data_IF_941210947214
#
_entry.id   IF_941210947214
#
_cell.length_a   1.000
_cell.length_b   1.000
_cell.length_c   1.000
_cell.angle_alpha   90.00
_cell.angle_beta   90.00
_cell.angle_gamma   90.00
#
_symmetry.space_group_name_H-M   'P 1'
#
loop_
_entity.id
_entity.type
_entity.pdbx_description
1 polymer ?
#
# COMPACT_ATOMS: atom_id res chain seq x y z
N UNK A 1 20.74 10.43 -3.54
CA UNK A 1 20.92 8.96 -2.59
C UNK A 1 19.70 8.99 -2.41
N UNK A 2 19.47 7.60 -1.54
CA UNK A 2 18.41 7.10 -1.58
C UNK A 2 18.46 7.13 0.04
N UNK A 3 17.26 8.02 0.57
CA UNK A 3 16.77 7.58 2.23
C UNK A 3 15.15 7.20 2.38
N UNK A 4 15.16 6.74 3.68
CA UNK A 4 13.79 6.35 3.74
C UNK A 4 13.01 7.12 5.09
N UNK A 5 11.67 7.51 4.82
CA UNK A 5 10.93 8.06 6.11
C UNK A 5 10.16 7.41 6.41
N UNK A 6 9.08 7.77 7.64
CA UNK A 6 8.12 6.95 7.87
C UNK A 6 7.17 7.87 7.57
N UNK A 7 5.96 7.36 6.97
CA UNK A 7 4.59 7.64 6.27
C UNK A 7 4.15 8.96 7.21
N UNK A 8 4.10 10.28 6.80
CA UNK A 8 3.35 11.81 7.53
C UNK A 8 2.21 11.38 7.00
N UNK A 9 1.41 10.93 6.77
CA UNK A 9 -0.14 10.69 6.14
C UNK A 9 -0.82 12.30 5.74
N UNK A 10 -0.03 13.09 4.84
CA UNK A 10 0.07 14.37 4.20
C UNK A 10 -1.00 13.76 2.93
N UNK A 11 -1.57 14.60 2.44
CA UNK A 11 -2.63 14.23 1.29
C UNK A 11 -1.46 13.70 0.09
N UNK A 12 -0.35 14.32 -0.36
CA UNK A 12 0.80 13.24 -1.47
C UNK A 12 1.41 12.24 -0.54
N UNK A 13 1.11 12.35 0.47
CA UNK A 13 1.77 10.80 0.63
C UNK A 13 1.20 9.76 0.92
N UNK A 14 -0.03 9.79 0.96
CA UNK A 14 -1.23 9.05 1.16
C UNK A 14 -1.39 8.86 -0.52
N UNK A 15 -1.39 9.66 -1.34
CA UNK A 15 -1.25 9.36 -2.96
C UNK A 15 -0.38 8.59 -3.41
N UNK A 16 0.53 9.06 -2.59
CA UNK A 16 1.85 7.95 -3.84
C UNK A 16 1.83 6.82 -2.78
N UNK A 17 1.31 6.64 -1.95
CA UNK A 17 1.53 4.97 -1.34
C UNK A 17 0.15 4.19 -2.20
N UNK A 18 -1.22 4.78 -2.14
CA UNK A 18 -2.19 4.34 -3.25
C UNK A 18 -1.36 4.23 -4.52
N UNK A 19 -0.26 4.79 -5.07
CA UNK A 19 0.20 3.93 -6.63
C UNK A 19 0.92 3.08 -6.03
N UNK A 20 1.80 2.91 -5.12
CA UNK A 20 2.26 1.97 -4.90
C UNK A 20 1.49 0.39 -4.54
N UNK A 21 0.46 1.04 -3.97
CA UNK A 21 -0.27 -0.65 -3.68
C UNK A 21 -1.16 -0.68 -5.37
N UNK A 22 -1.00 0.44 -6.41
CA UNK A 22 -1.40 -0.02 -7.32
C UNK A 22 -0.33 -0.92 -8.26
N UNK A 23 0.73 -0.37 -7.69
CA UNK A 23 2.17 -1.06 -8.82
C UNK A 23 2.11 -2.61 -7.76
N UNK A 24 2.05 -2.85 -6.72
CA UNK A 24 2.29 -4.11 -6.37
C UNK A 24 1.27 -5.25 -6.75
N UNK A 25 0.32 -4.54 -7.43
CA UNK A 25 -0.72 -5.68 -7.92
C UNK A 25 -0.34 -6.06 -9.89
N UNK A 26 0.38 -7.19 -9.77
CA UNK A 26 0.92 -7.52 -10.93
C UNK A 26 -0.07 -8.01 -12.10
N UNK A 27 -0.24 -7.91 -12.72
CA UNK A 27 -1.51 -7.56 -13.87
C UNK A 27 -0.38 -7.75 -15.32
N UNK A 28 -0.19 -8.48 -16.19
CA UNK A 28 0.71 -8.35 -17.45
C UNK A 28 -0.51 -7.39 -18.31
N UNK A 29 -1.75 -7.73 -18.74
CA UNK A 29 -2.21 -7.41 -19.66
C UNK A 29 -3.83 -6.89 -19.24
N UNK A 30 -4.21 -5.18 -19.65
CA UNK A 30 -4.92 -5.19 -19.58
C UNK A 30 -5.79 -4.85 -17.73
N UNK A 31 -4.51 -4.09 -17.22
CA UNK A 31 -4.69 -3.76 -15.75
C UNK A 31 -5.54 -2.52 -15.49
N UNK A 32 -6.85 -2.98 -14.90
CA UNK A 32 -7.63 -1.86 -14.92
C UNK A 32 -7.11 -0.54 -14.13
N UNK A 33 -7.61 0.70 -14.54
CA UNK A 33 -7.07 2.09 -13.81
C UNK A 33 -7.22 1.59 -12.29
N UNK A 34 -6.09 2.39 -11.62
CA UNK A 34 -5.94 2.77 -10.09
C UNK A 34 -7.33 2.61 -9.44
N UNK A 35 -8.28 3.57 -9.79
CA UNK A 35 -9.17 4.24 -8.93
C UNK A 35 -10.27 2.95 -9.11
N UNK A 36 -10.69 2.07 -10.65
CA UNK A 36 -11.39 1.14 -10.72
C UNK A 36 -10.60 -0.34 -9.54
N UNK A 37 -8.94 -0.73 -10.19
CA UNK A 37 -8.61 -1.28 -9.32
C UNK A 37 -9.02 -1.68 -7.83
N UNK A 38 -8.59 -0.66 -7.36
CA UNK A 38 -8.59 -0.69 -6.23
C UNK A 38 -9.93 -0.85 -5.58
N UNK A 39 -11.08 0.08 -5.60
CA UNK A 39 -12.45 0.05 -5.61
C UNK A 39 -12.79 -1.36 -5.62
N UNK A 40 -12.09 -2.29 -6.21
CA UNK A 40 -12.68 -3.79 -6.11
C UNK A 40 -13.37 -4.66 -4.87
N UNK A 41 -14.41 -5.18 -4.26
CA UNK A 41 -14.73 -5.41 -3.05
C UNK A 41 -13.91 -6.05 -2.56
N UNK A 42 -13.01 -6.67 -3.28
CA UNK A 42 -12.20 -7.80 -2.39
C UNK A 42 -10.71 -7.09 -2.29
N UNK A 43 -10.50 -5.74 -3.14
CA UNK A 43 -9.36 -5.08 -2.92
C UNK A 43 -9.59 -3.89 -1.94
N UNK A 44 -10.47 -3.05 -2.18
CA UNK A 44 -10.81 -2.08 -1.13
C UNK A 44 -10.23 -1.85 0.24
N UNK A 45 -10.12 -3.35 1.06
CA UNK A 45 -9.73 -3.57 1.95
C UNK A 45 -8.27 -3.21 2.65
N UNK A 46 -7.69 -3.20 1.58
CA UNK A 46 -6.01 -3.00 1.46
C UNK A 46 -5.88 -1.45 1.77
N UNK A 47 -6.44 -0.68 1.11
CA UNK A 47 -6.30 0.69 1.32
C UNK A 47 -7.71 1.46 2.12
N UNK A 48 -8.92 0.88 1.76
CA UNK A 48 -9.29 1.94 2.62
C UNK A 48 -9.15 2.46 4.26
N UNK A 49 -9.21 3.23 4.84
CA UNK A 49 -9.38 4.05 5.98
C UNK A 49 -7.78 3.84 6.23
N UNK A 50 -7.18 4.50 5.54
CA UNK A 50 -5.44 4.24 5.94
C UNK A 50 -5.29 4.78 7.02
N UNK A 51 -4.11 4.62 8.26
CA UNK A 51 -3.97 5.13 9.01
C UNK A 51 -4.71 4.54 10.48
N UNK A 52 -5.11 3.53 9.97
CA UNK A 52 -5.43 2.49 11.37
C UNK A 52 -4.64 2.06 11.88
N UNK A 53 -5.20 1.69 13.28
CA UNK A 53 -3.99 0.68 14.18
C UNK A 53 -3.71 -0.46 13.47
N UNK A 54 -2.64 -1.17 13.53
CA UNK A 54 -2.16 -1.86 12.57
C UNK A 54 -1.70 -1.67 10.88
N UNK A 55 -1.75 -0.25 10.72
CA UNK A 55 -1.17 -0.08 9.51
C UNK A 55 0.15 1.27 9.75
N UNK A 56 1.05 0.49 9.01
CA UNK A 56 2.31 1.49 8.93
C UNK A 56 2.80 1.39 7.29
N UNK A 57 3.74 2.17 6.92
CA UNK A 57 4.06 2.63 5.55
C UNK A 57 5.54 3.38 5.65
N UNK A 58 6.26 3.22 5.28
CA UNK A 58 7.73 3.82 4.58
C UNK A 58 7.52 3.87 3.28
N UNK A 59 8.25 5.56 3.08
CA UNK A 59 8.61 6.14 1.42
C UNK A 59 9.82 6.47 1.31
N UNK A 60 10.39 5.61 -0.08
CA UNK A 60 11.84 5.83 0.07
C UNK A 60 11.82 6.81 -0.70
N UNK A 61 13.42 7.69 -0.98
CA UNK A 61 13.58 8.90 -1.18
C UNK A 61 14.33 9.07 -2.16
N UNK A 62 14.58 9.46 -3.47
CA UNK A 62 15.61 9.68 -4.49
C UNK A 62 16.01 11.22 -4.00
N UNK A 63 16.47 12.08 -3.27
CA UNK A 63 16.89 13.77 -3.05
C UNK A 63 15.24 13.87 -2.48
N UNK A 64 14.47 14.14 -3.15
CA UNK A 64 13.26 15.25 -3.03
C UNK A 64 11.98 14.35 -3.23
N UNK A 65 12.43 13.27 -4.37
CA UNK A 65 11.36 12.99 -5.03
C UNK A 65 10.83 11.37 -4.50
N UNK A 66 9.80 10.76 -4.31
CA UNK A 66 9.29 9.77 -3.57
C UNK A 66 9.46 8.72 -4.99
N UNK A 67 10.34 7.66 -4.56
CA UNK A 67 10.61 6.05 -5.75
C UNK A 67 10.05 5.05 -5.10
N UNK A 68 9.55 4.83 -3.97
CA UNK A 68 8.77 3.60 -3.66
C UNK A 68 8.57 3.53 -2.34
N UNK A 69 7.93 2.56 -1.68
CA UNK A 69 6.92 2.17 -0.82
C UNK A 69 6.95 1.44 -0.35
N UNK A 70 7.75 0.65 1.23
CA UNK A 70 6.76 -0.49 1.76
C UNK A 70 6.03 -0.17 3.06
N UNK A 71 4.73 -0.95 2.93
CA UNK A 71 3.56 -1.00 3.77
C UNK A 71 3.29 -2.30 4.49
N UNK A 72 2.63 -2.70 5.63
CA UNK A 72 2.00 -3.63 5.98
C UNK A 72 0.34 -2.89 7.07
N UNK A 73 -0.16 -3.79 6.73
CA UNK A 73 -1.25 -3.99 7.89
C UNK A 73 -2.02 -5.21 8.33
N UNK A 74 -2.07 -4.92 9.30
CA UNK A 74 -2.76 -6.18 10.16
C UNK A 74 -4.62 -6.41 9.78
N UNK A 75 -5.17 -7.28 9.18
CA UNK A 75 -6.43 -7.73 8.89
C UNK A 75 -6.60 -8.83 10.43
N UNK A 76 -7.90 -8.14 10.62
CA UNK A 76 -8.63 -9.08 11.53
C UNK A 76 -9.64 -10.27 10.63
N UNK A 77 -9.81 -11.38 11.21
CA UNK A 77 -10.26 -12.44 10.60
C UNK A 77 -11.77 -12.32 9.91
N UNK A 78 -12.56 -11.17 10.36
CA UNK A 78 -13.85 -10.90 9.59
C UNK A 78 -13.50 -10.16 7.91
N UNK A 79 -12.34 -10.09 8.36
CA UNK A 79 -11.62 -9.13 6.64
C UNK A 79 -10.77 -9.40 6.28
N UNK A 80 -10.06 -10.65 6.44
CA UNK A 80 -9.25 -11.65 5.84
C UNK A 80 -8.51 -11.15 4.48
N UNK A 81 -7.02 -10.42 4.34
CA UNK A 81 -7.02 -10.35 3.02
C UNK A 81 -6.35 -11.84 2.70
N UNK A 82 -5.53 -11.51 1.54
CA UNK A 82 -4.96 -12.86 0.90
C UNK A 82 -4.10 -13.25 0.97
N UNK A 83 -2.82 -12.95 1.87
CA UNK A 83 -2.30 -13.14 3.34
C UNK A 83 -2.68 -13.33 4.32
N UNK A 84 -3.45 -13.52 4.79
CA UNK A 84 -4.20 -13.40 5.80
C UNK A 84 -3.41 -14.76 6.98
N UNK A 85 -2.97 -14.56 7.90
CA UNK A 85 -2.86 -15.43 8.88
C UNK A 85 -3.41 -15.66 10.37
N UNK A 86 -3.49 -14.50 11.33
CA UNK A 86 -3.88 -14.27 12.34
C UNK A 86 -4.13 -12.51 12.32
N UNK A 87 -4.64 -12.51 13.67
CA UNK A 87 -4.89 -10.50 13.43
C UNK A 87 -3.41 -10.16 13.92
N UNK A 88 -2.66 -10.52 14.06
CA UNK A 88 -1.33 -10.08 15.07
C UNK A 88 0.05 -10.14 13.67
N UNK A 89 -0.32 -10.73 12.47
CA UNK A 89 0.56 -11.54 11.44
C UNK A 89 0.20 -10.26 10.99
N UNK A 90 1.11 -9.29 9.87
CA UNK A 90 0.93 -8.62 8.52
C UNK A 90 1.28 -8.93 7.55
N UNK A 91 0.23 -8.47 7.07
CA UNK A 91 0.05 -8.25 5.59
C UNK A 91 1.17 -6.81 4.84
N UNK A 92 1.99 -7.72 4.10
CA UNK A 92 3.36 -6.79 3.81
C UNK A 92 2.92 -6.41 2.26
N UNK A 93 3.41 -5.35 1.96
CA UNK A 93 3.56 -4.93 0.31
C UNK A 93 5.07 -3.94 0.08
N UNK A 94 4.96 -4.01 -1.08
CA UNK A 94 6.26 -3.11 -1.37
C UNK A 94 5.98 -3.03 -3.26
N UNK A 95 6.33 -1.73 -3.32
CA UNK A 95 6.69 -1.26 -4.79
C UNK A 95 7.61 -0.25 -5.00
N UNK A 96 8.41 -0.21 -5.82
CA UNK A 96 8.65 0.85 -6.30
C UNK A 96 8.35 1.28 -7.58
N UNK A 97 8.89 2.60 -8.07
CA UNK A 97 8.56 3.46 -9.40
C UNK A 97 9.04 2.33 -10.51
N UNK A 98 8.50 2.68 -11.76
CA UNK A 98 9.17 2.21 -12.48
C UNK A 98 9.83 3.54 -13.43
#
# INVERSE_FOLDING_TARGET
MIHVKSLEQSEHDLDFLTDMMYEAIHILENKPPKEKLLNLPHIKKYSEGWGRKGDRAIIAFEDSLPVGAAWYRLFAENQKGYGYVDDKTPELGIAVIN
#
